data_IF_440044531627
#
_entry.id   IF_440044531627
#
_cell.length_a   1.000
_cell.length_b   1.000
_cell.length_c   1.000
_cell.angle_alpha   90.00
_cell.angle_beta   90.00
_cell.angle_gamma   90.00
#
_symmetry.space_group_name_H-M   'P 1'
#
loop_
_entity.id
_entity.type
_entity.pdbx_description
1 polymer ?
#
# COMPACT_ATOMS: atom_id res chain seq x y z
N UNK A 1 19.81 4.16 13.81
CA UNK A 1 18.97 2.51 13.54
C UNK A 1 18.55 1.75 12.86
N UNK A 2 19.09 0.53 12.35
CA UNK A 2 18.95 -0.27 11.57
C UNK A 2 17.99 -1.15 11.77
N UNK A 3 16.52 -1.04 10.63
CA UNK A 3 15.15 -1.65 11.19
C UNK A 3 15.82 -3.07 10.62
N UNK A 4 15.12 -3.89 11.46
CA UNK A 4 15.51 -5.52 10.74
C UNK A 4 14.44 -5.51 9.42
N UNK A 5 14.54 -6.76 8.64
CA UNK A 5 13.21 -6.80 7.59
C UNK A 5 11.59 -7.23 8.21
N UNK A 6 11.88 -7.72 9.24
CA UNK A 6 10.67 -7.74 10.29
C UNK A 6 10.06 -6.25 10.77
N UNK A 7 10.77 -5.70 11.32
CA UNK A 7 10.56 -3.84 11.42
C UNK A 7 9.91 -3.36 10.39
N UNK A 8 10.66 -3.95 9.04
CA UNK A 8 9.96 -3.55 8.08
C UNK A 8 8.93 -3.85 7.50
N UNK A 9 8.25 -4.91 7.56
CA UNK A 9 7.21 -5.52 7.00
C UNK A 9 6.42 -4.75 8.52
N UNK A 10 6.50 -4.75 9.71
CA UNK A 10 5.25 -4.57 10.79
C UNK A 10 5.11 -3.28 10.43
N UNK A 11 6.02 -1.95 10.05
CA UNK A 11 6.04 -0.46 9.77
C UNK A 11 4.90 -0.62 8.74
N UNK A 12 5.39 -1.32 7.47
CA UNK A 12 3.91 -1.44 5.90
C UNK A 12 2.69 -1.71 6.65
N UNK A 13 2.86 -2.78 7.44
CA UNK A 13 1.04 -3.31 8.05
C UNK A 13 0.56 -2.56 8.21
N UNK A 14 1.17 -1.34 9.63
CA UNK A 14 0.71 -0.60 9.99
C UNK A 14 0.11 0.52 9.04
N UNK A 15 1.11 0.91 8.45
CA UNK A 15 0.96 2.03 7.52
C UNK A 15 -0.70 2.04 6.43
N UNK A 16 -0.54 0.47 6.12
CA UNK A 16 -1.54 0.32 5.09
C UNK A 16 -2.93 0.01 5.81
N UNK A 17 -2.86 -0.20 7.54
CA UNK A 17 -4.02 -0.16 8.59
C UNK A 17 -4.37 0.86 8.99
N UNK A 18 -3.26 2.39 8.66
CA UNK A 18 -3.96 3.91 8.50
C UNK A 18 -4.56 4.04 7.20
N UNK A 19 -4.42 3.47 6.22
CA UNK A 19 -5.13 3.81 5.22
C UNK A 19 -6.55 3.29 5.31
N UNK A 20 -6.12 2.29 5.32
CA UNK A 20 -8.04 1.38 6.25
C UNK A 20 -8.58 2.42 6.60
N UNK A 21 -8.18 2.72 7.41
CA UNK A 21 -8.98 3.62 8.47
C UNK A 21 -9.44 5.16 7.81
N UNK A 22 -8.69 5.55 7.20
CA UNK A 22 -8.91 6.86 6.35
C UNK A 22 -10.16 6.61 5.65
N UNK A 23 -10.34 5.12 5.03
CA UNK A 23 -11.20 5.15 3.73
C UNK A 23 -11.98 4.22 4.35
N UNK A 24 -12.13 4.27 5.61
CA UNK A 24 -13.75 4.18 6.52
C UNK A 24 -13.68 4.72 7.42
N UNK A 25 -13.14 6.05 7.42
CA UNK A 25 -13.83 6.83 8.38
C UNK A 25 -15.12 7.79 8.02
N UNK A 26 -15.82 7.51 7.23
CA UNK A 26 -17.04 8.05 7.58
C UNK A 26 -18.20 7.08 8.32
N UNK A 27 -17.76 5.68 8.12
CA UNK A 27 -18.71 5.13 8.76
C UNK A 27 -18.14 4.59 10.14
N UNK A 28 -16.80 5.21 10.26
CA UNK A 28 -16.38 5.13 11.86
C UNK A 28 -17.20 6.58 12.66
N UNK A 29 -17.40 8.01 12.37
CA UNK A 29 -18.27 9.03 12.33
C UNK A 29 -19.81 8.59 12.62
N UNK A 30 -19.97 7.85 11.52
CA UNK A 30 -21.61 7.59 11.88
C UNK A 30 -21.94 6.30 12.89
N UNK A 31 -21.51 5.60 13.26
CA UNK A 31 -21.37 4.42 13.85
C UNK A 31 -21.19 5.38 15.51
N UNK A 32 -19.96 5.87 15.09
CA UNK A 32 -20.14 6.85 16.92
C UNK A 32 -21.30 7.75 17.16
N UNK A 33 -21.98 8.25 16.01
CA UNK A 33 -23.23 9.37 16.10
C UNK A 33 -24.33 8.58 16.23
N UNK A 34 -24.26 7.38 15.83
CA UNK A 34 -25.43 6.15 15.83
C UNK A 34 -24.86 6.12 17.73
N UNK A 35 -24.05 5.40 17.64
CA UNK A 35 -24.04 5.01 19.48
C UNK A 35 -24.41 6.16 20.29
N UNK A 36 -24.40 7.25 20.18
CA UNK A 36 -24.22 8.14 21.05
C UNK A 36 -25.33 8.73 21.18
N UNK A 37 -25.90 8.90 19.73
CA UNK A 37 -27.60 9.13 20.11
C UNK A 37 -28.66 8.40 20.60
N UNK A 38 -28.48 7.16 20.24
CA UNK A 38 -29.04 6.13 21.01
C UNK A 38 -28.82 5.65 22.41
N UNK A 39 -27.61 6.11 22.70
CA UNK A 39 -27.76 6.44 24.38
C UNK A 39 -27.99 7.54 24.73
N UNK A 40 -28.13 8.58 23.98
CA UNK A 40 -28.66 9.97 24.72
C UNK A 40 -30.69 9.26 24.69
N UNK A 41 -31.03 8.46 23.46
CA UNK A 41 -32.24 8.56 23.75
C UNK A 41 -32.60 7.41 24.75
N UNK A 42 -32.09 6.34 25.09
CA UNK A 42 -32.18 6.00 26.34
C UNK A 42 -32.13 6.43 27.84
N UNK A 43 -31.13 7.71 27.84
CA UNK A 43 -31.17 8.32 29.21
C UNK A 43 -32.27 9.11 28.97
N UNK A 44 -32.98 9.56 27.87
CA UNK A 44 -34.17 10.43 27.73
C UNK A 44 -35.81 9.72 28.50
N UNK A 45 -35.37 8.49 27.73
CA UNK A 45 -36.79 7.21 28.07
C UNK A 45 -37.52 7.16 29.75
N UNK A 46 -35.72 7.28 30.08
CA UNK A 46 -35.43 6.71 31.68
C UNK A 46 -35.70 8.19 32.60
N UNK A 47 -35.71 8.87 31.93
CA UNK A 47 -35.77 10.61 32.74
C UNK A 47 -37.07 10.36 32.90
N UNK A 48 -37.28 11.94 33.67
CA UNK A 48 -38.12 12.80 34.22
C UNK A 48 -39.13 12.67 33.01
N UNK A 49 -40.45 12.85 33.62
CA UNK A 49 -41.47 12.95 32.56
C UNK A 49 -41.80 14.55 31.34
N UNK A 50 -40.64 15.41 31.92
CA UNK A 50 -40.61 17.33 31.24
C UNK A 50 -39.79 16.95 30.05
N UNK A 51 -38.90 15.67 30.25
CA UNK A 51 -38.03 15.45 29.02
C UNK A 51 -38.38 14.95 27.33
N UNK A 52 -39.90 14.46 27.51
CA UNK A 52 -40.27 13.55 26.52
C UNK A 52 -40.66 14.38 25.34
N UNK A 53 -41.08 15.51 25.20
CA UNK A 53 -41.13 16.39 23.67
C UNK A 53 -39.49 16.50 22.75
N UNK A 54 -38.26 16.24 23.40
CA UNK A 54 -36.90 16.54 22.81
C UNK A 54 -36.96 14.97 22.02
N UNK A 55 -37.30 13.90 22.63
CA UNK A 55 -36.82 12.64 22.49
C UNK A 55 -37.60 12.33 20.88
N UNK A 56 -38.28 13.33 20.29
CA UNK A 56 -38.77 12.43 19.09
C UNK A 56 -38.11 13.20 18.12
N UNK A 57 -37.48 14.16 18.18
CA UNK A 57 -36.59 14.69 17.20
C UNK A 57 -35.24 14.17 17.39
N UNK A 58 -34.68 13.58 18.67
CA UNK A 58 -33.49 12.52 18.29
C UNK A 58 -33.72 11.12 17.19
N UNK A 59 -35.04 10.67 17.67
CA UNK A 59 -35.38 9.40 16.92
C UNK A 59 -35.33 9.43 15.24
N UNK A 60 -36.15 11.20 14.93
CA UNK A 60 -35.75 11.35 13.51
C UNK A 60 -34.24 10.99 13.04
N UNK A 61 -33.13 11.93 13.75
CA UNK A 61 -32.18 12.25 13.46
C UNK A 61 -31.23 10.78 13.41
N UNK A 62 -31.69 10.18 14.68
CA UNK A 62 -31.02 8.81 14.15
C UNK A 62 -31.68 8.09 12.85
N UNK A 63 -32.85 7.60 12.73
CA UNK A 63 -33.39 7.00 11.42
C UNK A 63 -32.80 7.26 10.65
N UNK A 64 -32.40 8.97 9.85
CA UNK A 64 -32.04 9.61 9.04
C UNK A 64 -30.06 9.31 9.17
N UNK A 65 -29.87 9.38 10.32
CA UNK A 65 -27.90 8.96 10.13
C UNK A 65 -27.96 7.64 9.78
N UNK A 66 -28.72 6.54 10.39
CA UNK A 66 -29.01 4.89 10.15
C UNK A 66 -29.54 4.70 8.55
N UNK A 67 -30.37 5.82 7.99
CA UNK A 67 -30.59 5.35 6.73
C UNK A 67 -29.15 5.64 5.82
N UNK A 68 -28.18 6.80 6.18
CA UNK A 68 -27.62 7.29 5.48
C UNK A 68 -25.89 6.13 5.61
N UNK A 69 -26.04 5.83 6.77
CA UNK A 69 -24.67 4.41 7.12
C UNK A 69 -25.32 3.23 6.45
N UNK A 70 -26.54 2.69 6.35
CA UNK A 70 -27.14 1.29 5.83
C UNK A 70 -26.56 1.87 4.03
N UNK A 71 -27.64 2.83 3.71
CA UNK A 71 -27.22 2.62 2.38
C UNK A 71 -25.97 3.35 1.48
N UNK A 72 -24.96 3.51 2.26
CA UNK A 72 -23.69 4.26 1.87
C UNK A 72 -23.58 5.60 1.33
N UNK A 73 -24.74 6.16 1.40
CA UNK A 73 -25.19 7.37 0.67
C UNK A 73 -24.12 8.68 0.33
N UNK A 74 -23.17 8.38 1.49
CA UNK A 74 -21.84 9.29 1.32
C UNK A 74 -21.04 8.53 0.36
N UNK A 75 -20.77 7.45 0.22
CA UNK A 75 -19.15 6.89 -0.40
C UNK A 75 -19.61 7.36 -1.93
N UNK A 76 -20.42 7.75 -2.48
CA UNK A 76 -20.56 8.18 -3.80
C UNK A 76 -19.69 9.65 -3.89
N UNK A 77 -19.12 10.02 -3.20
CA UNK A 77 -18.64 11.24 -3.21
C UNK A 77 -17.42 11.01 -2.49
N UNK A 78 -16.74 10.13 -2.50
CA UNK A 78 -15.53 9.05 -1.67
C UNK A 78 -14.46 8.91 -2.67
N UNK A 79 -14.79 8.78 -4.01
CA UNK A 79 -14.18 8.13 -5.29
C UNK A 79 -12.42 8.61 -5.06
N UNK A 80 -12.23 10.15 -4.99
CA UNK A 80 -10.86 10.80 -4.84
C UNK A 80 -10.28 10.65 -2.96
N UNK A 81 -11.32 9.68 -2.61
CA UNK A 81 -10.24 9.48 -1.30
C UNK A 81 -10.10 7.80 -1.06
N UNK A 82 -10.45 7.31 -2.12
CA UNK A 82 -10.25 5.91 -2.43
C UNK A 82 -9.23 5.93 -3.64
N UNK A 83 -9.15 6.34 -4.28
CA UNK A 83 -8.38 6.87 -5.75
C UNK A 83 -6.71 7.06 -4.62
N UNK A 84 -7.03 8.29 -3.80
CA UNK A 84 -5.84 8.65 -2.82
C UNK A 84 -5.24 7.61 -2.25
N UNK A 85 -6.45 7.00 -1.41
CA UNK A 85 -5.55 5.85 -0.74
C UNK A 85 -5.23 4.83 -1.39
N UNK A 86 -4.99 4.42 -3.09
CA UNK A 86 -4.34 3.57 -3.58
C UNK A 86 -3.35 3.84 -4.05
N UNK A 87 -3.04 5.33 -4.01
CA UNK A 87 -2.05 6.35 -4.57
C UNK A 87 -0.80 6.03 -3.04
N UNK A 88 -1.49 6.23 -2.04
CA UNK A 88 -0.73 6.01 -0.85
C UNK A 88 0.01 4.21 -0.61
N UNK A 89 -1.28 3.25 -0.56
CA UNK A 89 -0.75 1.94 -0.73
C UNK A 89 0.48 1.40 -1.78
N UNK A 90 -0.02 1.94 -2.86
CA UNK A 90 1.75 1.79 -3.77
C UNK A 90 2.61 2.49 -3.78
N UNK A 91 2.49 3.89 -3.11
CA UNK A 91 3.60 4.76 -2.93
C UNK A 91 4.30 4.09 -1.49
N UNK A 92 3.77 3.46 -0.25
CA UNK A 92 4.19 2.42 0.86
C UNK A 92 4.60 1.19 0.57
N UNK A 93 4.07 0.62 -0.31
CA UNK A 93 4.73 -0.82 -0.91
C UNK A 93 5.88 -0.34 -1.70
N UNK A 94 5.95 0.75 -2.38
CA UNK A 94 7.51 1.44 -3.26
C UNK A 94 8.55 1.51 -2.41
N UNK A 95 8.25 2.31 -1.42
CA UNK A 95 9.11 2.59 -0.11
C UNK A 95 9.62 1.57 0.66
N UNK A 96 8.47 0.63 1.04
CA UNK A 96 9.14 -0.94 1.47
C UNK A 96 10.18 -1.62 0.82
N UNK A 97 10.09 -1.85 0.05
CA UNK A 97 10.39 -2.60 -1.07
C UNK A 97 11.66 -1.70 -1.50
N UNK A 98 11.93 -0.91 -1.15
CA UNK A 98 13.21 0.17 -1.34
C UNK A 98 13.81 -0.11 0.02
N UNK A 99 13.65 -0.41 1.27
CA UNK A 99 14.16 -0.46 2.72
C UNK A 99 14.47 -1.74 2.81
N UNK A 100 13.48 -2.77 2.04
CA UNK A 100 13.67 -4.32 1.88
C UNK A 100 14.84 -4.52 1.78
N UNK A 101 15.00 -4.03 0.15
CA UNK A 101 16.07 -4.29 -0.77
C UNK A 101 17.31 -3.55 -0.12
N UNK A 102 17.43 -2.48 0.24
CA UNK A 102 18.47 -1.80 0.85
C UNK A 102 19.01 -2.69 2.03
N UNK A 103 18.39 -2.77 3.25
CA UNK A 103 18.41 -3.68 4.59
C UNK A 103 18.77 -5.04 4.47
N UNK A 104 18.56 -5.41 2.98
CA UNK A 104 18.91 -6.80 2.93
C UNK A 104 20.29 -6.99 2.38
N UNK A 105 20.77 -5.88 1.47
CA UNK A 105 21.70 -5.74 0.95
C UNK A 105 22.86 -5.45 1.73
N UNK A 106 22.29 -4.75 3.06
CA UNK A 106 23.06 -3.85 4.25
C UNK A 106 23.48 -5.51 4.95
N UNK A 107 22.95 -6.38 5.38
CA UNK A 107 22.77 -7.27 6.62
C UNK A 107 23.79 -8.57 5.69
N UNK A 108 23.37 -8.82 4.28
CA UNK A 108 24.31 -9.81 3.64
C UNK A 108 26.29 -9.41 3.56
N UNK A 109 26.28 -7.92 3.28
CA UNK A 109 27.45 -7.23 2.92
C UNK A 109 28.07 -7.35 4.58
N UNK A 110 27.61 -7.25 5.74
CA UNK A 110 28.02 -7.43 7.15
C UNK A 110 28.18 -8.61 7.42
N UNK A 111 27.57 -10.09 6.87
CA UNK A 111 27.39 -11.51 6.86
C UNK A 111 28.84 -11.94 6.50
N UNK A 112 29.20 -10.97 5.02
CA UNK A 112 30.09 -11.37 3.52
C UNK A 112 29.31 -12.62 2.83
N UNK A 113 27.86 -12.38 3.07
CA UNK A 113 26.68 -13.56 2.01
C UNK A 113 26.00 -12.72 0.90
N UNK A 114 26.97 -11.93 0.73
CA UNK A 114 26.33 -10.91 -0.45
C UNK A 114 26.74 -12.20 -1.96
N UNK A 115 25.68 -12.27 -2.82
CA UNK A 115 25.66 -13.31 -4.16
C UNK A 115 26.64 -12.12 -4.51
N UNK A 116 27.67 -12.95 -5.77
CA UNK A 116 28.28 -12.45 -6.92
C UNK A 116 27.96 -11.24 -7.50
N UNK A 117 27.68 -10.54 -7.82
CA UNK A 117 27.39 -9.21 -8.36
C UNK A 117 28.44 -9.22 -9.77
N UNK A 118 27.79 -9.23 -10.66
CA UNK A 118 28.70 -8.97 -11.94
C UNK A 118 28.96 -7.63 -12.56
N UNK A 119 28.26 -6.99 -11.93
CA UNK A 119 28.43 -4.85 -12.11
C UNK A 119 29.24 -4.73 -11.46
N UNK A 120 30.26 -3.51 -12.47
CA UNK A 120 31.09 -2.30 -11.98
C UNK A 120 30.62 -1.66 -11.45
N UNK A 121 30.84 -1.10 -10.24
CA UNK A 121 30.33 -0.03 -9.23
C UNK A 121 31.90 0.82 -9.37
N UNK A 122 31.72 2.24 -10.29
CA UNK A 122 33.00 3.21 -10.07
C UNK A 122 32.75 3.87 -9.26
N UNK A 123 33.38 4.16 -8.18
CA UNK A 123 33.25 5.47 -7.34
C UNK A 123 34.67 6.48 -7.67
N UNK A 124 34.24 7.59 -7.59
CA UNK A 124 35.18 9.11 -7.30
C UNK A 124 35.16 8.91 -6.27
N UNK A 125 36.67 9.59 -5.67
CA UNK A 125 36.95 10.14 -4.02
C UNK A 125 35.95 11.23 -3.37
N UNK A 126 35.69 12.06 -4.10
CA UNK A 126 34.40 12.56 -3.59
C UNK A 126 33.13 11.81 -3.02
N UNK A 127 32.73 10.99 -3.92
CA UNK A 127 31.46 10.12 -3.25
C UNK A 127 31.99 9.03 -1.82
N UNK A 128 33.39 8.52 -2.20
CA UNK A 128 34.17 7.72 -1.17
C UNK A 128 33.79 8.78 0.26
N UNK A 129 34.38 10.06 0.41
CA UNK A 129 34.20 11.42 1.30
C UNK A 129 32.82 11.26 1.67
N UNK A 130 32.31 11.45 0.94
CA UNK A 130 30.52 11.74 1.45
C UNK A 130 29.92 10.57 2.31
N UNK A 131 30.05 9.14 1.90
CA UNK A 131 30.55 8.05 2.88
C UNK A 131 30.99 8.13 3.61
N UNK A 132 31.96 8.48 4.11
CA UNK A 132 33.14 8.92 5.29
C UNK A 132 34.04 7.43 4.74
N UNK A 133 34.10 6.98 4.17
CA UNK A 133 34.92 6.09 3.70
C UNK A 133 34.58 4.50 4.33
N UNK A 134 33.81 4.80 4.74
CA UNK A 134 32.40 3.48 4.97
C UNK A 134 31.58 2.98 4.20
N UNK A 135 31.87 1.97 3.27
CA UNK A 135 31.40 1.20 2.09
C UNK A 135 30.04 0.49 2.61
N UNK A 136 30.49 -0.09 3.79
CA UNK A 136 29.70 -1.32 4.22
C UNK A 136 28.17 -1.01 4.53
N UNK A 137 28.62 0.23 5.30
CA UNK A 137 27.12 0.80 5.82
C UNK A 137 26.40 1.32 5.01
N UNK A 138 26.91 1.55 4.02
CA UNK A 138 26.16 2.04 2.88
C UNK A 138 25.79 1.38 1.22
N UNK A 139 26.40 0.41 1.42
CA UNK A 139 26.53 -0.69 0.28
C UNK A 139 24.98 -0.44 -0.60
N UNK A 140 23.88 -0.68 0.01
CA UNK A 140 22.76 -1.20 -0.45
C UNK A 140 21.95 0.14 -0.87
N UNK A 141 22.18 1.64 -0.19
CA UNK A 141 21.86 2.69 -0.64
C UNK A 141 22.68 3.27 -2.15
N UNK A 142 24.06 3.13 -2.48
CA UNK A 142 24.74 2.99 -3.18
C UNK A 142 24.92 2.64 -4.42
N UNK A 143 23.98 0.92 -4.30
CA UNK A 143 24.06 0.43 -5.24
C UNK A 143 22.84 0.92 -6.13
N UNK A 144 21.51 1.26 -5.42
CA UNK A 144 20.07 1.74 -5.58
C UNK A 144 20.24 2.83 -6.80
N UNK A 145 21.47 4.02 -5.69
CA UNK A 145 21.79 4.96 -6.55
C UNK A 145 22.56 4.59 -8.20
N UNK A 146 23.63 3.60 -8.05
CA UNK A 146 24.50 4.28 -8.84
C UNK A 146 23.62 3.46 -10.28
N UNK A 147 23.10 1.68 -10.05
CA UNK A 147 22.31 1.32 -10.88
C UNK A 147 20.54 2.21 -11.15
N UNK A 148 20.33 3.23 -10.81
CA UNK A 148 19.02 3.73 -10.75
C UNK A 148 17.83 2.45 -10.54
N UNK A 149 18.05 2.00 -9.47
CA UNK A 149 16.81 0.37 -9.59
C UNK A 149 15.70 1.59 -8.63
N UNK A 150 14.71 0.97 -9.81
CA UNK A 150 13.52 1.44 -9.61
C UNK A 150 12.30 0.18 -8.76
N UNK A 151 11.68 0.47 -7.96
CA UNK A 151 10.48 -0.49 -7.63
C UNK A 151 9.26 0.24 -7.98
N UNK A 152 9.00 0.84 -8.77
CA UNK A 152 7.86 2.06 -9.14
C UNK A 152 6.58 0.33 -10.26
N UNK A 153 7.59 -0.36 -11.08
CA UNK A 153 6.75 -1.60 -11.40
C UNK A 153 7.29 -2.84 -11.20
N UNK A 154 6.36 -3.94 -10.98
CA UNK A 154 6.30 -5.17 -11.18
C UNK A 154 7.96 -6.02 -11.62
N UNK A 155 8.05 -5.66 -12.93
CA UNK A 155 9.15 -5.76 -13.91
C UNK A 155 10.30 -5.65 -13.19
N UNK A 156 10.80 -4.19 -13.21
CA UNK A 156 11.83 -3.64 -12.28
C UNK A 156 12.19 -4.07 -10.84
N UNK A 157 11.23 -4.22 -10.01
CA UNK A 157 11.11 -5.01 -8.87
C UNK A 157 11.42 -6.46 -9.00
N UNK A 158 10.86 -7.38 -10.13
CA UNK A 158 11.55 -8.75 -10.36
C UNK A 158 13.04 -8.97 -10.61
N UNK A 159 13.28 -7.89 -11.62
CA UNK A 159 14.64 -7.69 -12.42
C UNK A 159 15.95 -7.71 -11.06
N UNK A 160 15.29 -6.85 -10.12
CA UNK A 160 16.12 -5.94 -8.83
C UNK A 160 16.53 -7.45 -8.00
N UNK A 161 15.42 -7.59 -7.60
CA UNK A 161 15.50 -9.17 -6.36
C UNK A 161 16.25 -10.10 -7.56
N UNK A 162 15.70 -10.42 -8.23
CA UNK A 162 16.72 -11.48 -9.39
C UNK A 162 18.44 -11.43 -9.09
N UNK A 163 18.88 -10.10 -9.97
CA UNK A 163 19.75 -10.10 -10.30
C UNK A 163 21.09 -9.44 -9.11
N UNK A 164 20.54 -9.08 -8.16
CA UNK A 164 21.37 -8.70 -6.74
C UNK A 164 20.71 -9.86 -5.39
N UNK A 165 19.84 -10.47 -5.24
CA UNK A 165 19.84 -11.33 -4.24
C UNK A 165 19.34 -12.83 -4.60
N UNK A 166 18.99 -12.78 -6.67
CA UNK A 166 18.98 -14.34 -6.84
C UNK A 166 17.85 -14.77 -6.20
N UNK A 167 16.89 -14.01 -5.70
CA UNK A 167 15.05 -14.13 -5.72
C UNK A 167 14.28 -14.61 -7.01
N UNK A 168 13.45 -15.18 -7.14
CA UNK A 168 12.76 -15.34 -8.38
C UNK A 168 11.44 -14.84 -7.57
N UNK A 169 10.79 -14.22 -8.03
CA UNK A 169 9.21 -13.76 -7.83
C UNK A 169 8.51 -14.42 -9.16
N UNK A 170 7.40 -15.07 -8.69
CA UNK A 170 6.57 -15.70 -9.31
C UNK A 170 5.14 -14.69 -9.89
N UNK A 171 4.97 -15.11 -11.21
CA UNK A 171 3.80 -14.73 -11.74
C UNK A 171 2.29 -14.94 -11.43
N UNK A 172 1.83 -14.19 -10.15
CA UNK A 172 1.11 -15.12 -9.99
C UNK A 172 -0.62 -14.07 -10.20
N UNK A 173 -1.48 -14.29 -9.52
CA UNK A 173 -2.57 -13.57 -9.37
C UNK A 173 -2.52 -12.55 -8.51
N UNK A 174 -1.72 -12.60 -7.32
CA UNK A 174 -1.25 -11.51 -6.74
C UNK A 174 0.06 -10.13 -7.63
N UNK A 175 0.42 -10.61 -7.89
CA UNK A 175 1.62 -10.29 -8.78
C UNK A 175 0.69 -9.24 -9.99
N UNK A 176 0.02 -9.78 -10.75
CA UNK A 176 -1.19 -8.98 -11.43
C UNK A 176 -1.91 -8.08 -10.48
N UNK A 177 -2.61 -8.41 -9.35
CA UNK A 177 -3.09 -7.44 -8.91
C UNK A 177 -2.22 -5.73 -8.56
N UNK A 178 -1.27 -6.26 -7.78
CA UNK A 178 0.14 -5.49 -7.90
C UNK A 178 0.22 -4.33 -8.92
N UNK A 179 0.43 -5.07 -10.20
CA UNK A 179 0.51 -4.37 -11.67
C UNK A 179 -0.74 -3.60 -11.79
N UNK A 180 -1.84 -4.01 -11.62
CA UNK A 180 -3.23 -3.18 -11.52
C UNK A 180 -2.64 -2.02 -11.11
N UNK A 181 -2.24 -1.84 -9.17
CA UNK A 181 -2.54 -0.92 -8.43
C UNK A 181 -1.32 0.20 -9.02
N UNK A 182 -0.11 -0.85 -9.36
CA UNK A 182 0.58 0.29 -9.91
C UNK A 182 0.47 1.26 -11.28
N UNK A 183 0.05 0.78 -12.16
CA UNK A 183 -0.62 1.21 -13.44
C UNK A 183 -1.79 2.34 -12.76
N UNK A 184 -2.47 1.92 -11.92
CA UNK A 184 -3.63 2.99 -12.25
C UNK A 184 -3.01 3.98 -10.96
N UNK A 185 -1.98 3.65 -10.29
CA UNK A 185 -1.76 5.16 -9.64
C UNK A 185 -0.90 5.85 -10.08
N UNK A 186 -0.13 5.32 -11.29
CA UNK A 186 0.29 6.61 -12.58
C UNK A 186 -0.50 7.17 -13.20
N UNK A 187 -1.54 6.46 -13.45
CA UNK A 187 -2.77 7.01 -14.56
C UNK A 187 -3.63 7.80 -13.69
N UNK A 188 -3.73 8.10 -12.29
CA UNK A 188 -4.91 9.00 -11.80
C UNK A 188 -3.71 10.05 -11.49
N UNK A 189 -2.20 9.81 -11.24
CA UNK A 189 -1.60 10.83 -10.99
C UNK A 189 -1.05 11.70 -12.27
N UNK A 190 -0.88 11.31 -12.96
CA UNK A 190 -0.26 11.70 -14.40
C UNK A 190 -1.02 11.67 -15.59
N UNK A 191 -2.19 11.14 -16.03
CA UNK A 191 -3.06 10.93 -16.91
C UNK A 191 -4.50 10.85 -16.37
N UNK A 192 -4.45 12.13 -15.77
CA UNK A 192 -6.00 12.34 -15.19
C UNK A 192 -6.91 11.56 -14.99
N UNK A 193 -6.86 10.22 -14.19
CA UNK A 193 -7.21 8.90 -13.80
C UNK A 193 -8.30 8.22 -14.90
N UNK A 194 -7.51 8.49 -16.35
CA UNK A 194 -7.81 7.61 -17.19
C UNK A 194 -7.07 6.15 -17.53
N UNK A 195 -8.58 5.88 -18.45
CA UNK A 195 -7.55 4.02 -18.58
C UNK A 195 -6.76 4.71 -20.08
N UNK A 196 -5.68 5.37 -20.81
CA UNK A 196 -5.12 5.99 -21.67
C UNK A 196 -4.22 4.02 -22.12
N UNK A 197 -3.40 4.52 -23.34
CA UNK A 197 -3.20 3.31 -23.64
C UNK A 197 -1.81 3.01 -23.12
N UNK A 198 -0.92 3.65 -21.96
CA UNK A 198 -0.18 3.16 -21.64
C UNK A 198 -0.58 2.10 -20.15
N UNK A 199 -2.27 2.45 -19.69
CA UNK A 199 -1.97 1.95 -18.77
C UNK A 199 -2.90 0.88 -19.40
N UNK A 200 -3.87 0.36 -20.68
CA UNK A 200 -4.04 -0.43 -20.96
C UNK A 200 -3.23 -1.58 -21.41
N UNK A 201 -1.86 -1.42 -22.05
CA UNK A 201 -0.35 -2.28 -22.11
C UNK A 201 -0.10 -3.05 -20.84
N UNK A 202 -0.28 -1.72 -20.09
CA UNK A 202 0.74 -2.40 -18.60
C UNK A 202 -0.25 -3.29 -17.76
N UNK A 203 -1.85 -3.16 -18.25
CA UNK A 203 -2.65 -4.42 -17.52
C UNK A 203 -2.90 -5.01 -18.50
N UNK A 204 -2.85 -5.35 -19.62
CA UNK A 204 -3.10 -6.26 -20.69
C UNK A 204 -2.28 -7.58 -19.99
N UNK A 205 -1.60 -8.37 -19.81
CA UNK A 205 -0.64 -9.08 -19.61
C UNK A 205 -1.03 -9.68 -18.19
N UNK A 206 -1.54 -8.89 -17.29
CA UNK A 206 -1.63 -9.33 -15.83
C UNK A 206 -3.26 -9.83 -15.27
N UNK A 207 -3.09 -10.94 -15.97
CA UNK A 207 -4.65 -11.88 -15.88
C UNK A 207 -4.09 -13.39 -15.72
N UNK A 208 -4.61 -14.19 -14.72
CA UNK A 208 -6.15 -13.52 -13.70
C UNK A 208 -5.48 -12.43 -13.10
N UNK A 209 -6.84 -12.06 -12.58
CA UNK A 209 -6.70 -11.30 -11.20
C UNK A 209 -7.66 -10.89 -10.37
N UNK A 210 -7.99 -10.79 -9.44
CA UNK A 210 -9.14 -10.90 -8.47
C UNK A 210 -10.11 -9.86 -8.14
N UNK A 211 -9.82 -8.24 -8.85
CA UNK A 211 -10.34 -7.17 -9.38
C UNK A 211 -10.35 -6.57 -10.57
N UNK A 212 -11.32 -5.88 -11.31
CA UNK A 212 -11.35 -4.84 -12.94
C UNK A 212 -10.52 -5.47 -13.57
N UNK A 213 -11.23 -6.55 -14.05
CA UNK A 213 -10.55 -7.79 -15.13
C UNK A 213 -10.36 -7.01 -16.76
N UNK A 214 -11.42 -6.18 -17.03
CA UNK A 214 -11.15 -5.62 -18.44
C UNK A 214 -11.33 -3.88 -18.12
N UNK A 215 -11.02 -3.21 -18.87
CA UNK A 215 -11.04 -1.77 -19.08
C UNK A 215 -11.86 -1.41 -20.65
N UNK A 216 -12.15 -0.03 -20.60
CA UNK A 216 -12.02 0.20 -21.96
C UNK A 216 -11.18 1.76 -21.90
N UNK A 217 -11.19 1.95 -23.61
CA UNK A 217 -10.09 3.23 -23.49
C UNK A 217 -10.64 4.25 -22.84
N UNK A 218 -10.19 5.33 -22.58
CA UNK A 218 -10.60 6.52 -21.53
C UNK A 218 -11.63 6.11 -20.12
N UNK A 219 -11.94 5.26 -20.19
CA UNK A 219 -12.51 4.52 -18.72
C UNK A 219 -12.01 5.15 -17.64
N UNK A 220 -12.68 5.97 -16.71
CA UNK A 220 -12.31 6.56 -15.52
C UNK A 220 -11.64 5.31 -14.40
N UNK A 221 -11.09 5.64 -14.42
CA UNK A 221 -10.05 4.25 -13.36
C UNK A 221 -10.76 4.82 -11.70
N UNK A 222 -11.50 3.93 -11.21
CA UNK A 222 -12.08 4.26 -10.01
C UNK A 222 -11.87 2.78 -8.84
N UNK A 223 -11.86 3.04 -7.83
CA UNK A 223 -11.55 2.03 -6.93
C UNK A 223 -12.66 1.88 -5.93
N UNK A 224 -12.96 0.71 -5.39
CA UNK A 224 -14.36 0.36 -4.61
C UNK A 224 -13.52 0.56 -3.17
N UNK A 225 -14.15 0.35 -1.83
CA UNK A 225 -13.15 0.38 -0.86
C UNK A 225 -13.00 -1.28 -0.91
N UNK A 226 -13.71 -2.25 -0.72
CA UNK A 226 -13.71 -3.40 -1.22
C UNK A 226 -12.27 -3.86 -2.23
N UNK A 227 -12.11 -3.43 -3.32
CA UNK A 227 -11.18 -3.13 -4.33
C UNK A 227 -9.79 -2.82 -3.58
N UNK A 228 -10.03 -1.40 -2.60
CA UNK A 228 -8.54 -1.44 -2.31
C UNK A 228 -8.06 -2.39 -0.94
N UNK A 229 -8.73 -3.21 -0.56
CA UNK A 229 -8.58 -4.16 0.32
C UNK A 229 -8.06 -5.81 -0.19
N UNK A 230 -8.57 -5.68 -1.07
CA UNK A 230 -7.48 -6.94 -2.53
C UNK A 230 -6.27 -6.39 -2.53
N UNK A 231 -6.14 -4.99 -3.17
CA UNK A 231 -4.43 -4.33 -3.49
C UNK A 231 -3.93 -4.50 -2.28
N UNK A 232 -4.56 -4.41 -0.75
CA UNK A 232 -3.56 -4.04 0.41
C UNK A 232 -3.39 -5.43 0.61
N UNK A 233 -4.07 -6.62 0.58
CA UNK A 233 -3.62 -7.84 0.81
C UNK A 233 -3.04 -8.39 0.02
N UNK A 234 -3.00 -8.37 -1.26
CA UNK A 234 -1.86 -8.63 -2.51
C UNK A 234 -0.48 -7.68 -1.76
N UNK A 235 -0.39 -6.60 -1.83
CA UNK A 235 0.84 -6.02 -1.10
C UNK A 235 1.64 -7.00 -0.12
N UNK A 236 0.81 -7.18 1.25
CA UNK A 236 1.02 -7.37 2.52
C UNK A 236 1.67 -8.84 1.85
N UNK A 237 1.02 -9.88 1.76
CA UNK A 237 1.30 -10.92 1.22
C UNK A 237 2.24 -11.24 0.59
N UNK A 238 3.03 -9.88 -0.68
CA UNK A 238 3.98 -10.24 -1.14
C UNK A 238 5.43 -9.87 -0.65
N UNK A 239 5.16 -8.53 0.51
CA UNK A 239 6.09 -8.53 1.48
C UNK A 239 6.53 -9.32 2.12
N UNK A 240 5.33 -10.29 2.78
CA UNK A 240 5.80 -11.32 3.45
C UNK A 240 6.29 -12.68 2.84
N UNK A 241 6.19 -12.81 1.87
CA UNK A 241 6.50 -13.95 0.66
C UNK A 241 8.31 -13.33 0.36
N UNK A 242 8.34 -12.14 0.16
CA UNK A 242 9.28 -11.74 0.07
C UNK A 242 11.00 -11.96 1.25
N UNK A 243 10.08 -11.18 2.22
CA UNK A 243 11.25 -11.62 3.69
C UNK A 243 11.16 -13.18 4.27
N UNK A 244 10.39 -13.77 3.78
CA UNK A 244 10.12 -15.23 4.00
C UNK A 244 11.73 -15.92 3.18
N UNK A 245 11.67 -15.45 1.91
CA UNK A 245 12.28 -15.87 0.45
C UNK A 245 13.85 -15.35 1.22
N UNK A 246 13.82 -14.56 1.86
CA UNK A 246 15.37 -14.10 2.48
C UNK A 246 15.60 -14.57 4.10
N UNK A 247 14.70 -15.06 4.59
CA UNK A 247 14.97 -15.68 5.40
C UNK A 247 14.97 -17.42 5.39
N UNK A 248 14.53 -17.89 4.30
CA UNK A 248 15.31 -19.35 3.94
C UNK A 248 16.37 -19.01 3.21
N UNK A 249 16.18 -18.42 2.51
CA UNK A 249 17.62 -18.74 1.34
C UNK A 249 18.89 -18.29 1.64
N UNK A 250 18.87 -16.87 2.92
CA UNK A 250 20.15 -16.45 3.85
C UNK A 250 20.50 -16.40 4.91
N UNK A 251 19.11 -16.66 5.83
CA UNK A 251 19.28 -16.87 7.27
C UNK A 251 19.19 -15.26 7.89
N UNK A 252 18.53 -14.78 7.28
CA UNK A 252 18.26 -13.17 7.63
C UNK A 252 16.72 -12.79 7.73
N UNK A 253 16.91 -11.76 9.01
CA UNK A 253 15.27 -11.77 9.67
C UNK A 253 15.16 -10.01 9.27
#
# INVERSE_FOLDING_TARGET
MTLTLLEIEERFESQLKSIEELANFDRFVLDLCINHIESLNERLKNGPPQVTNNSYLAENTLMAIKSIRQNDSLRHQYQSIFNSCLVLQVSYFTSTLHDLFRQAFQTLAEKNLLPEIKDDIKLNFKELSELSFNLTNNIGELILKKKEISFQDMQSICKAYKAYFNLVIDKDQKCNTIILAQASRHAIVHALGKADDKFLRQVSDANPRDIKQSFSPNEDIKFAASELEFVKLAMLVFVQELREKFKTQYGIE
#
